data_IF_805084627431
#
_entry.id   IF_805084627431
#
_cell.length_a   1.000
_cell.length_b   1.000
_cell.length_c   1.000
_cell.angle_alpha   90.00
_cell.angle_beta   90.00
_cell.angle_gamma   90.00
#
_symmetry.space_group_name_H-M   'P 1'
#
loop_
_entity.id
_entity.type
_entity.pdbx_description
1 polymer ?
#
# COMPACT_ATOMS: atom_id res chain seq x y z
N UNK A 1 -19.06 -21.96 -13.43
CA UNK A 1 -19.79 -21.54 -12.23
C UNK A 1 -20.67 -22.21 -11.70
N UNK A 2 -20.73 -22.73 -10.53
CA UNK A 2 -21.89 -22.93 -10.19
C UNK A 2 -22.84 -21.70 -8.55
N UNK A 3 -23.36 -21.35 -9.41
CA UNK A 3 -24.06 -20.53 -8.67
C UNK A 3 -24.70 -20.78 -7.55
N UNK A 4 -24.96 -22.10 -7.18
CA UNK A 4 -25.80 -22.71 -6.03
C UNK A 4 -24.74 -22.98 -5.19
N UNK A 5 -23.37 -22.53 -5.35
CA UNK A 5 -22.36 -22.86 -4.11
C UNK A 5 -21.98 -22.09 -3.67
N UNK A 6 -22.05 -20.64 -4.52
CA UNK A 6 -21.93 -19.20 -3.57
C UNK A 6 -22.45 -18.58 -2.51
N UNK A 7 -21.52 -18.60 -1.03
CA UNK A 7 -21.64 -17.76 -0.17
C UNK A 7 -23.05 -16.84 0.03
N UNK A 8 -23.82 -17.39 1.17
CA UNK A 8 -25.61 -16.39 1.57
C UNK A 8 -24.80 -16.04 2.60
N UNK A 9 -25.29 -14.46 2.85
CA UNK A 9 -24.84 -13.64 4.18
C UNK A 9 -26.61 -13.17 5.08
N UNK A 10 -27.28 -14.59 4.80
CA UNK A 10 -28.42 -14.86 5.37
C UNK A 10 -29.73 -14.76 4.69
N UNK A 11 -31.27 -15.10 5.31
CA UNK A 11 -32.32 -15.12 4.30
C UNK A 11 -32.68 -14.56 3.11
N UNK A 12 -32.00 -13.05 2.76
CA UNK A 12 -32.62 -12.15 2.08
C UNK A 12 -31.16 -11.87 1.32
N UNK A 13 -30.06 -13.04 0.81
CA UNK A 13 -28.99 -12.53 0.06
C UNK A 13 -29.01 -13.26 -1.60
N UNK A 14 -29.88 -13.94 -1.38
CA UNK A 14 -29.93 -14.80 -2.80
C UNK A 14 -31.95 -14.78 -3.55
N UNK A 15 -31.84 -14.30 -4.49
CA UNK A 15 -33.44 -14.44 -5.25
C UNK A 15 -32.92 -14.76 -6.27
N UNK A 16 -34.11 -16.10 -6.56
CA UNK A 16 -34.20 -16.57 -7.73
C UNK A 16 -35.04 -16.47 -8.09
N UNK A 17 -35.41 -16.61 -9.59
CA UNK A 17 -35.96 -15.80 -10.66
C UNK A 17 -37.23 -16.54 -10.56
N UNK A 18 -38.66 -16.36 -10.46
CA UNK A 18 -39.54 -17.15 -10.47
C UNK A 18 -39.93 -18.23 -11.96
N UNK A 19 -39.82 -19.36 -12.18
CA UNK A 19 -39.91 -20.31 -12.90
C UNK A 19 -41.17 -19.40 -13.87
N UNK A 20 -41.98 -19.33 -13.95
CA UNK A 20 -42.73 -18.07 -14.47
C UNK A 20 -42.14 -17.13 -15.29
N UNK A 21 -41.25 -16.53 -14.91
CA UNK A 21 -40.66 -15.52 -15.43
C UNK A 21 -39.58 -15.76 -16.45
N UNK A 22 -39.61 -15.94 -17.32
CA UNK A 22 -39.00 -15.77 -18.30
C UNK A 22 -38.24 -14.78 -18.51
N UNK A 23 -37.07 -14.17 -18.06
CA UNK A 23 -35.96 -13.50 -18.21
C UNK A 23 -34.55 -14.21 -18.56
N UNK A 24 -34.44 -13.72 -19.36
CA UNK A 24 -32.56 -13.67 -19.48
C UNK A 24 -31.80 -12.31 -19.60
N UNK A 25 -30.89 -12.71 -18.60
CA UNK A 25 -30.09 -11.44 -18.08
C UNK A 25 -28.83 -11.66 -19.55
N UNK A 26 -28.30 -10.20 -19.48
CA UNK A 26 -27.05 -10.07 -20.04
C UNK A 26 -26.07 -9.56 -19.04
N UNK A 27 -24.89 -9.97 -18.40
CA UNK A 27 -23.35 -9.62 -18.27
C UNK A 27 -22.75 -9.31 -19.37
N UNK A 28 -22.34 -8.12 -18.87
CA UNK A 28 -21.38 -7.38 -19.68
C UNK A 28 -19.87 -7.03 -18.75
N UNK A 29 -18.80 -7.54 -19.00
CA UNK A 29 -18.06 -7.50 -18.05
C UNK A 29 -17.24 -5.85 -19.30
N UNK A 30 -16.85 -5.18 -18.83
CA UNK A 30 -16.13 -3.80 -19.17
C UNK A 30 -14.77 -3.45 -18.43
N UNK A 31 -13.81 -3.25 -18.54
CA UNK A 31 -12.42 -2.80 -17.91
C UNK A 31 -12.99 -1.17 -17.57
N UNK A 32 -12.62 -0.84 -16.29
CA UNK A 32 -13.17 0.08 -15.91
C UNK A 32 -11.92 1.52 -16.86
N UNK A 33 -12.20 2.46 -17.32
CA UNK A 33 -11.26 3.45 -17.99
C UNK A 33 -9.89 3.99 -17.10
N UNK A 34 -10.32 4.17 -15.74
CA UNK A 34 -9.29 4.18 -14.52
C UNK A 34 -8.60 3.34 -14.31
N UNK A 35 -7.66 2.54 -14.31
CA UNK A 35 -6.85 1.33 -13.89
C UNK A 35 -6.39 1.97 -12.85
N UNK A 36 -5.73 1.54 -11.51
CA UNK A 36 -4.81 1.58 -10.82
C UNK A 36 -3.51 1.04 -10.60
N UNK A 37 -2.02 1.32 -11.28
CA UNK A 37 -1.15 0.60 -10.62
C UNK A 37 -0.47 0.28 -9.80
N UNK A 38 -0.33 -0.95 -9.62
CA UNK A 38 0.50 -1.45 -8.14
C UNK A 38 2.15 -0.79 -8.00
N UNK A 39 2.81 -0.22 -6.84
CA UNK A 39 3.87 0.38 -6.96
C UNK A 39 4.94 -0.99 -6.44
N UNK A 40 5.98 -1.14 -6.89
CA UNK A 40 6.99 -1.86 -6.34
C UNK A 40 8.29 -1.17 -5.63
N UNK A 41 8.59 -0.84 -4.20
CA UNK A 41 9.32 -0.14 -4.05
C UNK A 41 10.92 -0.77 -4.08
N UNK A 42 11.96 -0.17 -4.19
CA UNK A 42 13.36 -1.00 -4.58
C UNK A 42 14.15 -1.40 -3.11
N UNK A 43 14.39 -2.69 -3.01
CA UNK A 43 14.80 -2.65 -2.08
C UNK A 43 16.48 -2.99 -1.83
N UNK A 44 17.04 -2.37 -3.01
CA UNK A 44 18.41 -1.62 -2.65
C UNK A 44 18.62 -0.42 -2.96
N UNK A 45 17.60 0.21 -3.27
CA UNK A 45 17.31 2.07 -2.86
C UNK A 45 18.45 2.59 -1.84
N UNK A 46 18.67 3.82 -2.10
CA UNK A 46 19.55 4.47 -0.73
C UNK A 46 18.59 4.26 0.36
N UNK A 47 17.65 5.16 0.24
CA UNK A 47 16.42 5.30 0.93
C UNK A 47 15.53 4.18 1.36
N UNK A 48 15.36 3.39 0.70
CA UNK A 48 15.26 1.68 1.71
C UNK A 48 15.77 1.41 2.33
N UNK A 49 17.38 1.57 2.01
CA UNK A 49 18.71 1.00 3.19
C UNK A 49 18.76 2.01 4.45
N UNK A 50 18.27 3.10 4.11
CA UNK A 50 18.76 4.28 5.08
C UNK A 50 17.50 3.76 6.41
N UNK A 51 16.05 3.71 5.58
CA UNK A 51 14.91 3.04 6.88
C UNK A 51 15.19 1.85 6.94
N UNK A 52 15.83 0.78 6.54
CA UNK A 52 15.91 -0.52 7.06
C UNK A 52 17.06 -0.60 8.24
N UNK A 53 18.35 0.45 8.12
CA UNK A 53 19.37 0.81 9.33
C UNK A 53 18.37 1.33 10.13
N UNK A 54 17.73 2.84 10.18
CA UNK A 54 17.07 3.13 11.26
C UNK A 54 15.66 2.16 11.99
N UNK A 55 15.05 1.08 10.89
CA UNK A 55 14.25 0.69 11.84
C UNK A 55 15.23 -0.70 12.60
N UNK A 56 16.12 -1.06 12.22
CA UNK A 56 17.10 -2.11 13.23
C UNK A 56 17.47 -1.30 14.22
N UNK A 57 18.03 -0.18 14.51
CA UNK A 57 18.39 1.01 15.64
C UNK A 57 17.26 1.26 16.48
N UNK A 58 16.43 1.67 16.12
CA UNK A 58 15.56 1.40 17.01
C UNK A 58 14.06 0.45 17.38
N UNK A 59 14.14 -0.29 16.69
CA UNK A 59 13.53 -1.54 16.72
C UNK A 59 13.98 -2.98 16.69
N UNK A 60 14.92 -3.20 16.26
CA UNK A 60 16.13 -4.19 16.62
C UNK A 60 15.45 -4.87 15.04
N UNK A 61 15.17 -4.55 14.04
CA UNK A 61 14.87 -5.48 13.06
C UNK A 61 13.92 -4.48 12.05
N UNK A 62 13.86 -4.99 10.75
CA UNK A 62 13.08 -4.27 9.88
C UNK A 62 12.17 -5.57 9.14
N UNK A 63 10.84 -5.78 9.01
CA UNK A 63 10.42 -6.65 8.37
C UNK A 63 9.12 -6.11 7.23
N UNK A 64 9.52 -5.76 6.15
CA UNK A 64 9.48 -5.37 4.73
C UNK A 64 7.73 -6.12 4.34
N UNK A 65 6.81 -5.59 4.18
CA UNK A 65 5.90 -5.95 3.05
C UNK A 65 5.29 -5.19 2.60
N UNK A 66 4.37 -6.06 1.52
CA UNK A 66 3.39 -5.40 0.15
C UNK A 66 2.00 -5.50 1.04
N UNK A 67 1.32 -4.39 0.66
CA UNK A 67 -0.76 -4.41 0.52
C UNK A 67 -1.15 -3.96 -0.22
N UNK A 68 -2.16 -4.79 -0.15
CA UNK A 68 -3.33 -4.71 -1.44
C UNK A 68 -4.33 -3.18 -1.08
N UNK A 69 -3.36 -2.22 -1.52
CA UNK A 69 -4.24 -1.16 -1.45
C UNK A 69 -3.76 -0.35 -2.53
N UNK A 70 -4.54 0.70 -3.16
CA UNK A 70 -4.21 2.18 -3.66
C UNK A 70 -4.02 3.23 -3.00
N UNK A 71 -2.28 3.90 -3.24
CA UNK A 71 -2.10 5.23 -3.33
C UNK A 71 -1.86 5.98 -4.72
N UNK A 72 -2.66 6.75 -4.80
CA UNK A 72 -2.53 7.09 -6.55
C UNK A 72 -0.96 8.23 -6.55
N UNK A 73 -0.94 8.83 -5.65
CA UNK A 73 0.16 9.75 -5.76
C UNK A 73 1.32 9.45 -5.58
N UNK A 74 1.19 8.34 -5.14
CA UNK A 74 2.78 6.97 -4.86
C UNK A 74 3.32 6.79 -6.01
N UNK A 75 2.20 6.43 -6.89
CA UNK A 75 2.95 6.10 -8.39
C UNK A 75 3.69 7.57 -8.94
N UNK A 76 2.73 7.88 -8.75
CA UNK A 76 3.57 9.41 -9.69
C UNK A 76 4.89 9.99 -9.15
N UNK A 77 5.22 9.92 -7.59
CA UNK A 77 6.37 10.11 -7.40
C UNK A 77 7.35 8.76 -7.81
N UNK A 78 6.87 7.50 -8.01
CA UNK A 78 7.75 6.67 -8.53
C UNK A 78 7.93 7.10 -9.71
N UNK A 79 7.11 7.58 -10.72
CA UNK A 79 7.24 7.68 -12.00
C UNK A 79 8.08 9.09 -12.59
N UNK A 80 7.95 10.14 -11.29
CA UNK A 80 8.53 11.19 -11.13
C UNK A 80 10.23 10.58 -11.07
N UNK A 81 10.39 9.46 -11.16
CA UNK A 81 11.91 9.56 -10.86
C UNK A 81 12.67 9.41 -9.03
N UNK A 82 11.32 9.74 -7.98
CA UNK A 82 11.95 9.34 -6.63
C UNK A 82 12.54 7.87 -6.34
N UNK A 83 13.29 7.84 -5.18
CA UNK A 83 13.83 7.11 -4.71
C UNK A 83 12.74 6.84 -3.39
N UNK A 84 11.82 6.06 -4.12
CA UNK A 84 10.74 6.03 -3.07
C UNK A 84 10.61 4.61 -2.17
N UNK A 85 10.20 4.63 -0.66
CA UNK A 85 10.17 3.65 0.00
C UNK A 85 8.49 4.18 1.05
N UNK A 86 7.79 3.71 1.50
CA UNK A 86 6.76 3.62 2.23
C UNK A 86 6.88 2.95 3.58
N UNK A 87 6.39 3.89 4.42
CA UNK A 87 6.59 3.61 6.14
C UNK A 87 5.41 3.76 7.11
N UNK A 88 5.09 3.53 7.85
CA UNK A 88 4.07 3.91 8.46
C UNK A 88 3.85 3.19 9.88
N UNK A 89 3.40 4.17 11.28
CA UNK A 89 3.61 3.67 12.66
C UNK A 89 1.71 3.81 12.55
N UNK A 90 1.54 2.54 13.72
CA UNK A 90 0.43 2.65 14.56
C UNK A 90 -0.12 0.92 14.44
N UNK A 91 -1.24 0.52 14.72
CA UNK A 91 -1.84 -0.91 14.43
C UNK A 91 -2.72 -0.91 13.29
N UNK A 92 -1.67 -1.97 12.56
CA UNK A 92 -1.85 -2.53 11.10
C UNK A 92 -3.53 -3.01 11.41
N UNK A 93 -3.64 -3.90 12.46
CA UNK A 93 -4.62 -4.60 12.78
C UNK A 93 -6.10 -3.88 12.93
N UNK A 94 -5.64 -2.91 13.17
CA UNK A 94 -7.11 -1.97 13.49
C UNK A 94 -7.36 -0.64 12.34
N UNK A 95 -6.35 -0.78 11.03
CA UNK A 95 -6.27 -0.05 10.00
C UNK A 95 -8.13 -0.03 9.00
N UNK A 96 -8.84 0.70 8.59
CA UNK A 96 -10.06 0.75 8.32
C UNK A 96 -10.96 -0.11 9.32
N UNK A 97 -10.92 -0.48 10.66
CA UNK A 97 -11.83 -1.23 11.43
C UNK A 97 -12.91 -0.27 12.27
N UNK A 98 -13.97 -0.56 12.42
CA UNK A 98 -14.56 -0.03 12.86
C UNK A 98 -14.86 0.43 14.51
N UNK A 99 -13.59 0.43 15.31
CA UNK A 99 -13.03 1.01 16.05
C UNK A 99 -11.26 1.52 15.81
N UNK A 100 -10.88 2.39 14.93
CA UNK A 100 -9.82 2.32 14.38
C UNK A 100 -8.92 3.11 15.92
N UNK A 101 -7.78 2.67 15.98
CA UNK A 101 -6.87 3.07 17.05
C UNK A 101 -5.53 3.02 16.90
N UNK A 102 -4.86 3.68 17.47
CA UNK A 102 -3.24 3.35 17.90
C UNK A 102 -2.95 3.82 18.66
N UNK A 103 -1.75 3.44 19.23
CA UNK A 103 -1.02 3.74 20.13
C UNK A 103 -0.27 4.79 20.70
N UNK A 104 -0.24 6.05 20.90
CA UNK A 104 0.80 6.73 21.18
C UNK A 104 2.31 6.36 21.37
N UNK A 105 2.42 5.66 22.39
CA UNK A 105 4.05 5.08 22.11
C UNK A 105 4.49 4.33 20.80
N UNK A 106 3.66 4.06 20.03
CA UNK A 106 3.76 3.86 19.01
C UNK A 106 4.53 4.73 17.71
N UNK A 107 3.23 5.71 17.67
CA UNK A 107 3.75 7.16 17.06
C UNK A 107 5.30 7.85 18.05
N UNK A 108 5.33 7.83 19.16
CA UNK A 108 6.76 8.42 19.88
C UNK A 108 7.97 7.92 18.79
N UNK A 109 7.69 6.60 19.44
CA UNK A 109 8.74 5.19 18.49
C UNK A 109 8.74 5.69 17.32
N UNK A 110 8.45 5.81 16.68
CA UNK A 110 8.14 6.14 15.17
C UNK A 110 8.78 7.43 14.84
N UNK A 111 8.69 8.55 15.82
CA UNK A 111 9.55 9.92 15.74
C UNK A 111 11.10 9.38 15.59
N UNK A 112 11.18 7.96 16.69
CA UNK A 112 12.46 8.51 17.11
C UNK A 112 12.93 7.46 15.71
N UNK A 113 12.50 6.94 14.94
CA UNK A 113 12.81 6.49 13.92
C UNK A 113 13.12 7.10 12.96
N UNK A 114 12.19 8.35 12.57
CA UNK A 114 12.09 9.79 11.27
C UNK A 114 13.27 10.04 11.50
N UNK A 115 13.84 10.18 13.38
CA UNK A 115 15.08 11.10 14.00
C UNK A 115 16.30 10.44 12.93
N UNK A 116 16.39 9.41 13.71
CA UNK A 116 17.88 8.37 12.93
C UNK A 116 17.76 8.15 11.40
N UNK A 117 16.67 8.05 10.86
CA UNK A 117 16.49 8.22 9.30
C UNK A 117 17.26 9.48 8.74
N UNK A 118 16.75 10.40 9.47
CA UNK A 118 17.45 12.25 8.96
C UNK A 118 19.14 12.33 9.59
N UNK A 119 19.19 11.50 10.55
CA UNK A 119 20.59 11.68 10.94
C UNK A 119 21.55 10.75 9.62
N UNK A 120 20.87 9.27 9.36
CA UNK A 120 21.59 8.67 8.30
C UNK A 120 21.71 9.33 7.12
N UNK A 121 20.78 10.08 6.19
CA UNK A 121 20.46 10.22 5.28
C UNK A 121 21.63 11.77 5.32
N UNK A 122 21.92 12.44 6.16
CA UNK A 122 22.74 13.47 6.55
C UNK A 122 23.90 13.39 6.34
N UNK A 123 24.44 12.32 6.82
CA UNK A 123 25.77 11.56 6.78
C UNK A 123 26.48 10.67 5.85
N UNK A 124 25.11 10.41 4.89
CA UNK A 124 25.55 9.42 3.84
C UNK A 124 26.20 10.21 2.80
N UNK A 125 27.43 9.98 1.70
CA UNK A 125 27.80 10.80 0.61
C UNK A 125 26.74 11.20 0.02
N UNK A 126 27.00 12.15 -0.85
CA UNK A 126 25.99 12.40 -2.05
C UNK A 126 25.67 11.42 -2.93
N UNK A 127 25.41 10.52 -2.98
CA UNK A 127 25.12 9.41 -4.25
C UNK A 127 23.90 9.94 -4.63
N UNK A 128 23.69 11.18 -4.94
CA UNK A 128 22.09 11.38 -6.02
C UNK A 128 23.03 11.24 -7.62
N UNK A 129 22.26 10.48 -8.40
CA UNK A 129 22.67 9.68 -9.59
C UNK A 129 21.84 11.05 -10.73
N UNK A 130 22.64 12.07 -11.48
CA UNK A 130 22.35 13.25 -12.63
C UNK A 130 21.11 13.11 -12.70
N UNK A 131 20.59 14.13 -12.37
CA UNK A 131 19.30 14.36 -13.40
C UNK A 131 19.73 13.88 -14.56
N UNK A 132 19.54 12.77 -15.56
CA UNK A 132 19.11 13.45 -16.98
C UNK A 132 18.26 14.22 -17.42
N UNK A 133 19.06 15.04 -18.25
CA UNK A 133 18.28 16.28 -19.08
C UNK A 133 17.24 16.00 -19.79
N UNK A 134 16.13 16.44 -19.16
CA UNK A 134 14.82 15.62 -20.01
C UNK A 134 15.18 16.04 -21.55
N UNK A 135 14.77 15.44 -22.51
CA UNK A 135 14.89 15.56 -23.69
C UNK A 135 13.44 16.12 -24.06
N UNK A 136 13.21 16.90 -25.03
CA UNK A 136 12.27 17.90 -24.90
C UNK A 136 11.69 17.20 -25.55
#
# INVERSE_FOLDING_TARGET
ANLEELPNRGPHSKFDLRPEIDSRGKVRIEFAEHHTSGVACSMDSVGYKAIEAAWEEVYGGCRPFSVNGTLPCVKELKDAGFDLSIFGFGAMEAYHANNEFALLSDFAKGFSVLKVLLRILATAPPGLPEKKPRVD
#
